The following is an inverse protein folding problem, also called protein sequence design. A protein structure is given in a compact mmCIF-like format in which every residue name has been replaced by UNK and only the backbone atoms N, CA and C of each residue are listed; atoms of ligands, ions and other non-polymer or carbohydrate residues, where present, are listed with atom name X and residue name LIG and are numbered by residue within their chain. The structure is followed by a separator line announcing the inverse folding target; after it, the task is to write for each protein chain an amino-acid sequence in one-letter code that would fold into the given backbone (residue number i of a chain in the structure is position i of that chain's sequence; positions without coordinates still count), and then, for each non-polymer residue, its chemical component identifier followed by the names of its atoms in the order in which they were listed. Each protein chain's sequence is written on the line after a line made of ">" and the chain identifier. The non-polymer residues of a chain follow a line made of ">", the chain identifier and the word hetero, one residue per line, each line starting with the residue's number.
data_IF_400869598778
#
_entry.id   IF_400869598778
#
_cell.length_a   1.000
_cell.length_b   1.000
_cell.length_c   1.000
_cell.angle_alpha   90.00
_cell.angle_beta   90.00
_cell.angle_gamma   90.00
#
_symmetry.space_group_name_H-M   'P 1'
#
loop_
_entity.id
_entity.type
_entity.pdbx_description
1 polymer ?
#
# COMPACT_ATOMS: atom_id res chain seq x y z
N UNK A 1 -3.66 31.01 2.81
CA UNK A 1 -2.36 31.59 2.09
C UNK A 1 -1.79 29.29 2.50
N UNK A 2 -1.14 29.06 1.76
CA UNK A 2 -0.45 27.73 1.64
C UNK A 2 1.14 28.02 1.78
N UNK A 3 1.61 27.20 3.06
CA UNK A 3 3.32 27.85 2.61
C UNK A 3 3.91 26.70 3.07
N UNK A 4 4.66 26.02 1.73
CA UNK A 4 5.54 25.26 2.16
C UNK A 4 7.45 25.62 2.29
N UNK A 5 7.49 25.24 3.44
CA UNK A 5 8.53 25.35 4.41
C UNK A 5 9.52 23.85 3.96
N UNK A 6 10.83 24.31 3.48
CA UNK A 6 11.61 23.16 3.35
C UNK A 6 13.23 23.92 3.11
N UNK A 7 14.08 22.73 3.18
CA UNK A 7 15.28 23.29 2.69
C UNK A 7 15.92 23.04 1.64
N UNK A 8 17.03 23.96 0.77
CA UNK A 8 16.67 24.37 -0.84
C UNK A 8 17.49 23.10 -1.03
N UNK A 9 18.10 21.80 -0.35
CA UNK A 9 18.65 20.66 -1.02
C UNK A 9 17.30 19.46 -1.59
N UNK A 10 15.92 19.98 -0.91
CA UNK A 10 14.86 19.37 -1.08
C UNK A 10 14.31 19.87 -2.07
N UNK A 11 14.82 21.29 -2.57
CA UNK A 11 13.77 21.96 -3.50
C UNK A 11 13.46 20.70 -5.13
N UNK A 12 14.11 19.89 -5.68
CA UNK A 12 13.87 19.30 -6.53
C UNK A 12 12.71 17.98 -6.45
N UNK A 13 12.24 17.87 -5.08
CA UNK A 13 11.11 16.92 -4.89
C UNK A 13 9.33 18.11 -4.45
N UNK A 14 9.91 19.30 -3.52
CA UNK A 14 9.22 19.85 -3.18
C UNK A 14 8.83 20.94 -4.12
N UNK A 15 9.40 20.88 -5.49
CA UNK A 15 9.16 21.99 -6.03
C UNK A 15 8.19 21.51 -7.54
N UNK A 16 7.88 19.74 -7.16
CA UNK A 16 7.08 18.92 -7.91
C UNK A 16 5.78 19.23 -7.38
N UNK A 17 5.82 19.08 -5.88
CA UNK A 17 4.41 19.20 -5.32
C UNK A 17 4.24 21.12 -5.05
N UNK A 18 4.76 21.85 -5.27
CA UNK A 18 4.22 23.15 -5.53
C UNK A 18 3.96 23.68 -6.83
N UNK A 19 4.40 23.09 -7.77
CA UNK A 19 3.64 23.09 -9.31
C UNK A 19 2.40 22.69 -8.94
N UNK A 20 2.43 20.95 -8.55
CA UNK A 20 0.91 21.29 -8.24
C UNK A 20 -0.04 21.62 -8.12
N UNK A 21 0.14 22.16 -7.04
CA UNK A 21 -0.59 22.92 -5.61
C UNK A 21 -0.71 24.46 -6.66
N UNK A 22 -0.11 24.83 -7.00
CA UNK A 22 -0.15 25.96 -7.85
C UNK A 22 -1.31 25.64 -9.05
N UNK A 23 -1.59 24.41 -9.78
CA UNK A 23 -2.07 24.00 -10.57
C UNK A 23 -3.51 24.30 -9.95
N UNK A 24 -4.30 23.63 -8.89
CA UNK A 24 -4.92 23.35 -7.92
C UNK A 24 -5.71 24.79 -8.00
N UNK A 25 -4.72 25.25 -6.45
CA UNK A 25 -5.01 26.76 -6.03
C UNK A 25 -4.77 27.96 -6.45
N UNK A 26 -3.97 28.11 -7.83
CA UNK A 26 -3.71 29.26 -8.16
C UNK A 26 -2.11 29.69 -7.20
N UNK A 27 -1.25 30.40 -8.04
CA UNK A 27 0.31 30.53 -7.74
C UNK A 27 0.35 31.66 -6.54
N UNK A 28 -1.37 32.65 -6.36
CA UNK A 28 -1.02 33.31 -5.15
C UNK A 28 -1.76 32.98 -3.88
N UNK A 29 -1.98 31.42 -3.99
CA UNK A 29 -1.90 30.64 -2.71
C UNK A 29 -1.40 29.97 -2.49
N UNK A 30 -0.07 30.12 -3.21
CA UNK A 30 0.95 28.49 -2.51
C UNK A 30 2.36 30.09 -2.51
N UNK A 31 2.79 29.53 -1.27
CA UNK A 31 4.22 30.84 -1.13
C UNK A 31 4.66 29.45 -0.78
N UNK A 32 5.87 29.14 -2.06
CA UNK A 32 6.96 28.56 -2.61
C UNK A 32 7.96 29.52 -2.72
N UNK A 33 9.29 29.10 -1.90
CA UNK A 33 10.31 30.70 -1.97
C UNK A 33 10.99 30.61 -3.37
N UNK A 34 11.05 29.91 -4.51
CA UNK A 34 11.64 30.00 -5.40
C UNK A 34 10.48 30.89 -6.40
N UNK A 35 9.28 31.41 -6.21
CA UNK A 35 8.74 31.88 -7.36
C UNK A 35 8.32 33.26 -6.20
N UNK A 36 7.81 33.07 -5.00
CA UNK A 36 7.78 33.80 -3.51
C UNK A 36 8.47 34.93 -3.59
N UNK A 37 10.25 35.08 -3.94
CA UNK A 37 10.96 35.87 -3.60
C UNK A 37 11.69 35.90 -4.37
N UNK A 38 11.91 37.39 -5.18
CA UNK A 38 13.01 37.72 -6.40
C UNK A 38 14.13 38.33 -5.96
N UNK A 39 15.27 38.60 -6.70
CA UNK A 39 16.33 39.19 -6.54
C UNK A 39 15.96 40.89 -6.15
N UNK A 40 16.47 41.22 -5.01
CA UNK A 40 15.67 42.52 -4.25
C UNK A 40 14.93 42.64 -3.26
N UNK A 41 14.68 41.17 -3.11
CA UNK A 41 13.65 41.42 -1.80
C UNK A 41 14.32 40.91 -0.78
N UNK A 42 13.95 41.44 0.98
CA UNK A 42 14.46 41.05 1.91
C UNK A 42 13.87 39.85 2.10
N UNK A 43 14.41 38.80 2.33
CA UNK A 43 14.01 37.12 2.75
C UNK A 43 13.23 37.29 3.40
N UNK A 44 13.76 38.15 4.64
CA UNK A 44 13.11 37.67 6.10
C UNK A 44 11.69 38.65 6.03
N UNK A 45 11.37 39.62 5.03
CA UNK A 45 10.30 40.34 5.27
C UNK A 45 8.93 39.64 4.52
N UNK A 46 9.81 38.70 3.15
CA UNK A 46 9.02 37.83 2.20
C UNK A 46 8.21 36.71 2.76
N UNK A 47 9.23 35.68 3.80
CA UNK A 47 8.67 34.77 4.79
C UNK A 47 7.82 35.42 5.70
N UNK A 48 8.07 36.63 6.50
CA UNK A 48 7.42 37.03 7.27
C UNK A 48 5.80 37.49 6.58
N UNK A 49 5.57 38.27 5.64
CA UNK A 49 4.34 38.36 4.70
C UNK A 49 3.77 37.34 4.40
N UNK A 50 3.97 36.34 3.82
CA UNK A 50 3.57 34.47 3.80
C UNK A 50 3.62 33.65 5.16
N UNK A 51 3.87 34.29 6.31
CA UNK A 51 3.45 33.60 7.49
C UNK A 51 2.46 34.39 7.97
N UNK A 52 2.01 35.77 7.95
CA UNK A 52 0.96 36.28 8.18
C UNK A 52 -0.30 35.68 8.34
N UNK A 53 -0.40 35.59 6.83
CA UNK A 53 -1.65 34.95 5.95
C UNK A 53 -2.18 33.62 6.02
N UNK A 54 -0.83 32.68 6.63
CA UNK A 54 -0.47 31.24 6.40
C UNK A 54 -2.09 30.82 7.33
N UNK A 55 -2.47 29.39 6.16
CA UNK A 55 -3.83 28.98 7.27
C UNK A 55 -3.06 27.40 7.11
N UNK A 56 -1.86 26.86 6.10
CA UNK A 56 -1.77 25.84 6.12
C UNK A 56 -0.29 25.99 5.97
N UNK A 57 0.83 25.46 6.97
CA UNK A 57 2.03 25.18 6.99
C UNK A 57 2.43 23.66 6.72
N UNK A 58 3.58 23.40 5.72
CA UNK A 58 3.27 22.23 5.76
C UNK A 58 5.21 22.24 5.35
N UNK A 59 5.70 20.85 6.38
CA UNK A 59 7.11 20.96 6.66
C UNK A 59 7.23 19.73 5.95
N UNK A 60 8.47 20.19 4.63
CA UNK A 60 9.22 19.20 4.33
C UNK A 60 10.34 18.78 5.01
N UNK A 61 9.71 17.41 6.43
CA UNK A 61 10.94 17.00 7.18
C UNK A 61 11.84 15.92 6.08
N UNK A 62 13.37 16.69 5.87
CA UNK A 62 14.10 15.81 5.92
C UNK A 62 15.70 15.51 6.08
N UNK A 63 16.47 14.93 6.68
CA UNK A 63 18.01 15.09 7.34
C UNK A 63 18.81 16.51 6.76
N UNK A 64 18.51 16.77 5.81
CA UNK A 64 19.07 18.55 5.24
C UNK A 64 18.13 19.85 6.37
N UNK A 65 16.70 19.24 6.42
CA UNK A 65 15.82 20.43 7.12
C UNK A 65 16.27 20.01 8.59
N UNK A 66 16.16 19.11 8.67
CA UNK A 66 16.57 18.55 10.37
C UNK A 66 17.74 19.52 10.76
N UNK A 67 18.74 19.54 10.29
CA UNK A 67 20.19 19.91 10.64
C UNK A 67 20.39 21.16 10.35
N UNK A 68 19.52 21.91 9.83
CA UNK A 68 19.71 23.17 9.11
C UNK A 68 19.39 23.90 10.67
N UNK A 69 20.13 25.13 11.24
CA UNK A 69 19.64 25.58 12.45
C UNK A 69 18.61 27.07 12.16
N UNK A 70 19.30 27.56 10.62
CA UNK A 70 18.29 28.76 10.21
C UNK A 70 15.81 27.94 9.83
N UNK A 71 16.28 26.96 9.48
CA UNK A 71 14.94 25.51 9.33
C UNK A 71 14.86 25.55 10.73
N UNK A 72 15.35 25.32 11.71
CA UNK A 72 15.25 25.09 13.22
C UNK A 72 14.37 26.65 13.93
N UNK A 73 14.77 27.71 13.42
CA UNK A 73 13.99 28.93 14.34
C UNK A 73 12.69 29.17 12.89
N UNK A 74 12.69 28.93 11.84
CA UNK A 74 11.23 29.67 11.08
C UNK A 74 10.49 28.43 11.58
N UNK A 75 10.49 26.76 11.87
CA UNK A 75 9.68 26.02 12.23
C UNK A 75 9.16 26.14 13.66
N UNK A 76 9.92 26.92 14.55
CA UNK A 76 9.89 26.89 16.11
C UNK A 76 8.95 28.09 16.15
N UNK A 77 9.08 29.51 15.20
CA UNK A 77 7.98 30.45 15.57
C UNK A 77 6.52 30.23 14.39
N UNK A 78 7.09 28.92 13.37
CA UNK A 78 5.70 28.58 12.91
C UNK A 78 4.71 27.70 14.10
N UNK A 79 5.65 26.46 15.16
CA UNK A 79 4.94 25.52 15.82
C UNK A 79 4.34 26.63 17.15
N UNK A 80 5.11 28.06 17.00
CA UNK A 80 4.60 28.99 18.28
C UNK A 80 2.87 29.72 17.87
N UNK A 81 3.06 29.96 16.13
CA UNK A 81 1.96 30.57 15.81
C UNK A 81 0.92 29.26 15.94
N UNK A 82 0.84 27.88 15.29
CA UNK A 82 -0.15 26.82 15.30
C UNK A 82 -0.24 26.79 17.12
N UNK A 83 0.21 26.34 17.93
CA UNK A 83 -0.26 26.50 18.89
C UNK A 83 -1.00 27.51 19.33
N UNK A 84 -1.25 28.49 19.06
CA UNK A 84 -2.35 29.36 19.06
C UNK A 84 -3.17 29.21 18.17
N UNK A 85 -3.51 28.02 17.61
CA UNK A 85 -4.63 27.71 16.48
C UNK A 85 -4.76 28.58 15.30
N UNK A 86 -4.17 29.22 14.78
CA UNK A 86 -4.16 30.63 14.16
C UNK A 86 -3.33 29.94 12.69
N UNK A 87 -2.69 28.85 12.69
CA UNK A 87 -2.19 28.29 11.45
C UNK A 87 -2.45 26.50 11.69
N UNK A 88 -2.51 25.72 10.72
CA UNK A 88 -2.64 24.08 10.79
C UNK A 88 -1.19 23.99 10.34
N UNK A 89 -0.58 23.00 11.07
CA UNK A 89 1.31 23.13 10.86
C UNK A 89 0.66 21.03 10.77
N UNK A 90 1.40 20.81 9.45
CA UNK A 90 1.59 19.70 8.99
C UNK A 90 2.87 18.97 8.21
N UNK A 91 3.50 18.48 9.30
CA UNK A 91 4.61 17.41 8.64
C UNK A 91 4.47 16.63 7.51
N UNK A 92 5.31 16.61 6.52
CA UNK A 92 5.43 15.76 5.42
C UNK A 92 7.47 15.08 5.42
N UNK A 93 7.29 14.06 6.01
CA UNK A 93 8.76 13.05 5.79
C UNK A 93 8.95 12.79 4.75
N UNK A 94 10.28 13.27 4.29
CA UNK A 94 10.80 13.22 2.85
C UNK A 94 11.58 12.09 2.63
N UNK A 95 12.31 11.87 3.81
CA UNK A 95 13.35 10.70 4.04
C UNK A 95 13.24 9.94 4.99
N UNK A 96 14.26 9.07 4.89
CA UNK A 96 14.40 8.07 6.39
C UNK A 96 14.67 8.94 7.97
N UNK A 97 15.21 10.24 8.01
CA UNK A 97 15.50 10.66 8.90
C UNK A 97 14.36 10.38 9.94
N UNK A 98 14.61 10.88 11.04
CA UNK A 98 13.46 10.39 12.36
C UNK A 98 13.32 12.17 12.54
N UNK A 99 11.91 11.56 13.04
CA UNK A 99 10.71 12.56 13.12
C UNK A 99 11.58 13.76 14.35
N UNK A 100 11.63 15.34 14.16
CA UNK A 100 11.62 15.75 15.49
C UNK A 100 10.83 15.65 16.86
N UNK A 101 10.95 15.77 18.14
CA UNK A 101 10.42 14.73 19.29
C UNK A 101 9.30 15.57 18.89
N UNK A 102 9.26 16.76 19.04
CA UNK A 102 7.90 18.29 19.26
C UNK A 102 6.66 17.47 18.11
N UNK A 103 7.05 16.92 16.76
CA UNK A 103 6.31 16.61 15.29
C UNK A 103 6.02 15.28 15.97
N UNK A 104 6.46 14.49 16.78
CA UNK A 104 5.79 13.32 17.02
C UNK A 104 4.75 13.04 17.46
N UNK A 105 4.18 13.74 18.17
CA UNK A 105 2.46 14.63 18.51
C UNK A 105 1.52 14.74 17.44
N UNK A 106 1.51 14.53 16.35
CA UNK A 106 1.21 15.49 15.23
C UNK A 106 1.57 14.15 14.42
N UNK A 107 0.34 14.09 13.73
CA UNK A 107 0.22 12.88 12.42
C UNK A 107 0.71 13.82 11.41
N UNK A 108 1.49 12.79 10.32
CA UNK A 108 2.41 13.57 9.11
C UNK A 108 2.09 12.62 7.96
N UNK A 109 2.29 14.05 6.73
CA UNK A 109 2.00 13.00 5.35
C UNK A 109 3.43 12.19 5.31
N UNK A 110 3.23 11.11 4.77
CA UNK A 110 4.31 10.40 4.77
C UNK A 110 5.12 10.08 2.95
N UNK A 111 5.51 11.27 2.71
CA UNK A 111 5.86 11.18 1.10
C UNK A 111 7.24 10.32 0.74
N UNK A 112 7.83 9.90 1.70
CA UNK A 112 9.05 8.84 1.70
C UNK A 112 8.57 7.44 1.23
N UNK A 113 7.76 6.90 2.16
CA UNK A 113 7.21 5.75 1.89
C UNK A 113 5.98 5.22 1.18
N UNK A 114 5.02 6.71 0.92
CA UNK A 114 3.63 6.41 -0.22
C UNK A 114 4.15 7.02 -1.06
N UNK A 115 4.74 7.50 -1.43
CA UNK A 115 5.37 8.42 -3.18
C UNK A 115 4.29 10.06 -2.94
N UNK A 116 4.98 10.87 -4.23
CA UNK A 116 4.60 11.78 -4.10
C UNK A 116 3.30 11.73 -4.40
N UNK A 117 2.07 11.29 -5.45
CA UNK A 117 0.82 11.28 -5.98
C UNK A 117 0.11 10.78 -4.58
N UNK A 118 0.46 10.07 -3.95
CA UNK A 118 -0.52 9.97 -2.34
C UNK A 118 -0.22 11.09 -1.55
N UNK A 119 1.02 11.60 -1.53
CA UNK A 119 1.23 13.03 -0.87
C UNK A 119 0.59 14.27 -1.24
N UNK A 120 0.56 14.64 -2.31
CA UNK A 120 -0.07 15.63 -2.85
C UNK A 120 -1.27 15.36 -2.88
N UNK A 121 -2.19 13.97 -3.17
CA UNK A 121 -3.81 13.91 -2.36
C UNK A 121 -3.80 14.46 -1.33
N UNK A 122 -3.11 14.12 -0.29
CA UNK A 122 -3.51 14.07 1.20
C UNK A 122 -3.24 15.28 1.37
N UNK A 123 -2.15 16.48 0.90
CA UNK A 123 -1.76 17.49 1.46
C UNK A 123 -3.22 18.78 0.45
N UNK A 124 -3.87 18.10 -0.25
CA UNK A 124 -5.19 18.89 -0.99
C UNK A 124 -6.33 18.36 -0.43
N UNK A 125 -6.41 17.41 0.52
CA UNK A 125 -7.47 16.76 0.79
C UNK A 125 -7.49 17.73 2.54
N UNK A 126 -6.55 17.82 2.79
CA UNK A 126 -5.71 18.73 4.34
C UNK A 126 -6.85 20.37 3.88
N UNK A 127 -6.17 20.76 2.81
CA UNK A 127 -6.80 22.34 2.41
C UNK A 127 -7.62 22.18 2.53
N UNK A 128 -8.67 21.26 1.88
CA UNK A 128 -10.20 21.20 1.51
C UNK A 128 -11.57 20.73 2.67
N UNK A 129 -10.14 20.80 4.13
CA UNK A 129 -11.10 19.83 4.98
C UNK A 129 -11.64 18.47 4.84
N UNK A 130 -11.23 18.35 3.68
CA UNK A 130 -11.83 16.60 3.23
C UNK A 130 -11.07 15.31 4.45
N UNK A 131 -11.44 14.57 4.80
CA UNK A 131 -10.45 13.26 5.34
C UNK A 131 -9.55 12.69 4.30
N UNK A 132 -8.63 12.04 5.27
CA UNK A 132 -7.63 11.43 4.12
C UNK A 132 -7.45 9.96 4.22
N UNK A 133 -8.38 9.41 5.00
CA UNK A 133 -8.66 8.24 4.72
C UNK A 133 -9.18 7.62 3.34
N UNK A 134 -8.80 6.77 2.81
CA UNK A 134 -9.70 6.62 1.11
C UNK A 134 -9.73 4.60 1.76
N UNK A 135 -10.59 4.14 1.32
CA UNK A 135 -11.12 3.29 1.39
C UNK A 135 -10.28 2.59 0.35
N UNK A 136 -9.52 1.15 0.97
CA UNK A 136 -8.54 0.39 -0.19
C UNK A 136 -9.09 0.01 -1.84
N UNK A 137 -8.64 0.29 -2.60
CA UNK A 137 -9.22 -0.04 -4.23
C UNK A 137 -9.09 -1.60 -4.04
N UNK A 138 -7.99 -1.90 -3.62
CA UNK A 138 -7.83 -3.69 -3.63
C UNK A 138 -8.38 -4.10 -2.45
N UNK A 139 -9.72 -5.22 -2.76
CA UNK A 139 -9.95 -5.57 -1.89
C UNK A 139 -9.09 -6.69 -1.08
N UNK A 140 -9.21 -6.70 0.19
CA UNK A 140 -8.18 -7.54 1.33
C UNK A 140 -8.52 -8.83 1.36
N UNK A 141 -7.39 -9.48 1.18
CA UNK A 141 -7.18 -11.05 1.23
C UNK A 141 -6.39 -11.69 2.62
N UNK A 142 -7.18 -12.26 2.95
CA UNK A 142 -6.55 -12.60 4.34
C UNK A 142 -5.49 -14.17 3.71
N UNK A 143 -5.83 -14.77 2.95
CA UNK A 143 -5.52 -15.87 1.81
C UNK A 143 -4.25 -15.59 0.26
N UNK A 144 -3.51 -16.27 0.54
CA UNK A 144 -2.90 -16.26 -0.57
C UNK A 144 -2.43 -17.66 -1.13
N UNK A 145 -2.66 -17.87 -2.61
CA UNK A 145 -1.76 -19.34 -3.22
C UNK A 145 -0.80 -18.95 -3.74
N UNK A 146 0.57 -19.87 -3.62
CA UNK A 146 1.92 -19.53 -4.02
C UNK A 146 1.81 -20.93 -5.06
N UNK A 147 2.33 -20.66 -6.09
CA UNK A 147 2.53 -21.79 -7.26
C UNK A 147 4.03 -22.05 -7.74
N UNK A 148 4.57 -23.10 -7.45
CA UNK A 148 6.03 -23.08 -7.60
C UNK A 148 6.31 -24.70 -8.30
N UNK A 149 7.12 -24.27 -9.57
CA UNK A 149 7.05 -25.55 -9.76
C UNK A 149 8.54 -26.41 -9.31
N UNK A 150 8.82 -27.67 -9.16
CA UNK A 150 9.81 -28.37 -8.99
C UNK A 150 10.41 -29.70 -9.36
N UNK A 151 10.93 -29.35 -10.43
CA UNK A 151 10.60 -30.51 -10.95
C UNK A 151 9.39 -31.37 -11.94
N UNK A 152 9.59 -32.55 -11.82
CA UNK A 152 7.87 -32.79 -12.25
C UNK A 152 7.06 -32.65 -11.41
N UNK A 153 6.81 -31.55 -10.66
CA UNK A 153 5.81 -31.25 -9.29
C UNK A 153 5.33 -30.06 -9.44
N UNK A 154 4.28 -29.71 -9.56
CA UNK A 154 3.70 -28.40 -9.36
C UNK A 154 2.92 -28.23 -7.77
N UNK A 155 3.59 -27.32 -7.03
CA UNK A 155 3.14 -27.33 -5.78
C UNK A 155 2.26 -25.79 -5.79
N UNK A 156 1.32 -25.90 -4.35
CA UNK A 156 0.53 -24.62 -4.47
C UNK A 156 0.49 -25.05 -3.11
N UNK A 157 1.16 -23.70 -2.42
CA UNK A 157 1.27 -23.23 -0.88
C UNK A 157 0.18 -22.10 -0.06
N UNK A 158 -1.48 -22.44 -0.11
CA UNK A 158 -1.99 -21.69 0.23
C UNK A 158 -1.84 -21.34 1.58
N UNK A 159 -1.50 -20.13 1.80
CA UNK A 159 -1.37 -18.97 3.55
C UNK A 159 -2.06 -18.60 3.03
N UNK A 160 -2.50 -18.24 4.82
CA UNK A 160 -2.85 -17.29 5.52
C UNK A 160 -1.87 -16.05 5.96
N UNK A 161 -2.31 -14.86 5.29
CA UNK A 161 -1.41 -13.44 5.42
C UNK A 161 -1.22 -12.62 7.16
N UNK A 162 -2.11 -13.16 7.33
CA UNK A 162 -2.43 -11.71 8.52
C UNK A 162 -3.66 -12.72 10.20
N UNK A 163 -4.01 -13.74 10.25
CA UNK A 163 -4.82 -14.51 10.93
C UNK A 163 -5.37 -16.28 10.29
N UNK A 164 -5.74 -16.78 11.53
CA UNK A 164 -6.49 -17.71 11.41
C UNK A 164 -7.62 -17.93 10.19
N UNK A 165 -7.26 -18.24 8.88
CA UNK A 165 -8.40 -18.77 8.33
C UNK A 165 -9.42 -20.28 8.44
N UNK A 166 -10.32 -20.29 9.39
CA UNK A 166 -11.25 -21.43 9.85
C UNK A 166 -11.89 -22.65 8.69
N UNK A 167 -11.82 -22.35 7.56
CA UNK A 167 -12.53 -23.13 6.60
C UNK A 167 -11.12 -23.02 5.87
N UNK A 168 -10.48 -24.44 6.29
CA UNK A 168 -9.20 -24.81 5.33
C UNK A 168 -9.74 -25.71 4.00
N UNK A 169 -10.25 -25.05 3.21
CA UNK A 169 -10.73 -25.95 2.07
C UNK A 169 -10.77 -25.28 0.73
N UNK A 170 -9.81 -25.80 -0.37
CA UNK A 170 -9.59 -24.97 -1.58
C UNK A 170 -10.13 -25.89 -2.77
N UNK A 171 -10.32 -25.25 -4.32
CA UNK A 171 -10.17 -25.47 -4.94
C UNK A 171 -9.34 -25.04 -6.09
N UNK A 172 -8.66 -26.04 -6.85
CA UNK A 172 -7.31 -26.13 -7.26
C UNK A 172 -7.89 -26.08 -8.90
N UNK A 173 -8.01 -25.15 -9.40
CA UNK A 173 -8.70 -24.98 -11.07
C UNK A 173 -7.47 -25.58 -12.06
N UNK A 174 -8.10 -26.21 -13.08
CA UNK A 174 -6.92 -26.17 -13.96
C UNK A 174 -7.93 -26.34 -15.60
N UNK A 175 -7.39 -26.43 -16.61
CA UNK A 175 -8.04 -26.62 -18.04
C UNK A 175 -7.31 -28.28 -18.50
N UNK A 176 -6.50 -28.76 -18.06
CA UNK A 176 -6.06 -30.16 -18.16
C UNK A 176 -7.04 -31.04 -17.63
N UNK A 177 -7.05 -32.42 -18.38
CA UNK A 177 -8.05 -33.64 -17.60
C UNK A 177 -7.52 -33.76 -16.21
N UNK A 178 -8.67 -34.10 -14.97
CA UNK A 178 -8.20 -34.98 -14.04
C UNK A 178 -7.64 -36.08 -13.83
N UNK A 179 -7.46 -36.72 -14.71
CA UNK A 179 -7.46 -38.40 -14.69
C UNK A 179 -5.67 -39.31 -14.93
N UNK A 180 -4.95 -38.47 -15.24
CA UNK A 180 -3.39 -38.74 -15.33
C UNK A 180 -2.75 -37.90 -14.41
N UNK A 181 -3.22 -36.96 -13.21
CA UNK A 181 -2.64 -36.02 -12.35
C UNK A 181 -2.81 -36.58 -10.62
N UNK A 182 -1.76 -36.35 -10.20
CA UNK A 182 -2.38 -37.49 -8.63
C UNK A 182 -1.40 -36.12 -7.72
N UNK A 183 -2.72 -36.16 -6.81
CA UNK A 183 -2.72 -34.85 -6.13
C UNK A 183 -2.11 -35.05 -4.53
N UNK A 184 -1.33 -34.90 -3.67
CA UNK A 184 -0.80 -34.66 -2.52
C UNK A 184 -1.22 -33.86 -1.84
N UNK A 185 -1.48 -34.37 -0.64
CA UNK A 185 -1.80 -32.85 0.20
C UNK A 185 -0.42 -33.32 1.45
N UNK A 186 -0.04 -32.33 1.61
CA UNK A 186 1.58 -32.31 2.18
C UNK A 186 1.08 -32.16 3.72
N UNK A 187 1.47 -32.91 4.75
CA UNK A 187 1.61 -32.69 6.26
C UNK A 187 0.62 -33.05 6.69
N UNK A 188 -0.26 -33.54 6.43
CA UNK A 188 -1.62 -34.19 6.20
C UNK A 188 -1.66 -35.26 6.52
N UNK A 189 -2.32 -36.06 7.22
CA UNK A 189 -2.73 -37.48 7.09
C UNK A 189 -4.04 -37.89 6.63
N UNK A 190 -4.98 -37.16 7.21
CA UNK A 190 -6.34 -37.16 6.47
C UNK A 190 -6.62 -35.98 5.80
N UNK A 191 -7.18 -36.36 4.62
CA UNK A 191 -7.99 -34.55 3.89
C UNK A 191 -9.47 -34.86 3.34
N UNK A 192 -9.83 -34.01 2.81
CA UNK A 192 -11.62 -33.92 2.29
C UNK A 192 -11.11 -33.84 0.97
N UNK A 193 -11.55 -34.44 -0.15
CA UNK A 193 -10.92 -34.41 -1.74
C UNK A 193 -11.90 -35.15 -2.49
N UNK A 194 -12.26 -34.77 -3.69
CA UNK A 194 -12.72 -34.85 -5.01
C UNK A 194 -12.66 -33.98 -6.07
N UNK A 195 -12.31 -34.72 -7.28
CA UNK A 195 -11.85 -34.02 -8.44
C UNK A 195 -12.88 -34.19 -9.47
N UNK A 196 -13.23 -33.27 -10.34
CA UNK A 196 -14.60 -32.42 -11.27
C UNK A 196 -14.36 -32.20 -12.36
N UNK A 197 -14.33 -33.10 -13.30
CA UNK A 197 -14.35 -31.89 -14.48
C UNK A 197 -15.40 -31.03 -15.32
N UNK A 198 -15.49 -30.17 -15.56
CA UNK A 198 -16.27 -29.61 -16.67
C UNK A 198 -16.98 -28.23 -15.92
N UNK A 199 -16.61 -28.16 -14.61
CA UNK A 199 -17.56 -27.11 -13.58
C UNK A 199 -17.19 -25.83 -14.43
N UNK A 200 -18.89 -24.77 -14.17
CA UNK A 200 -18.73 -24.15 -15.42
C UNK A 200 -18.58 -22.73 -13.95
N UNK A 201 -17.67 -21.90 -14.42
CA UNK A 201 -17.71 -20.63 -13.22
C UNK A 201 -18.59 -19.54 -13.75
N UNK A 202 -18.80 -18.82 -13.23
CA UNK A 202 -20.05 -17.49 -13.18
C UNK A 202 -18.92 -16.62 -14.69
N UNK A 203 -17.64 -16.62 -15.03
CA UNK A 203 -16.80 -15.93 -16.17
C UNK A 203 -17.96 -16.76 -17.75
N UNK A 204 -18.35 -17.95 -17.22
CA UNK A 204 -18.60 -18.95 -18.68
C UNK A 204 -17.26 -19.37 -19.06
N UNK A 205 -16.58 -19.75 -18.15
CA UNK A 205 -15.35 -21.03 -18.71
C UNK A 205 -15.61 -22.14 -17.83
N UNK A 206 -15.28 -22.85 -18.09
CA UNK A 206 -15.44 -24.04 -17.55
C UNK A 206 -13.96 -25.02 -17.21
N UNK A 207 -14.16 -25.14 -16.16
CA UNK A 207 -12.76 -25.59 -15.46
C UNK A 207 -12.97 -26.86 -14.87
N UNK A 208 -11.49 -27.62 -14.90
CA UNK A 208 -11.37 -28.73 -13.91
C UNK A 208 -10.95 -28.60 -12.74
N UNK A 209 -11.55 -29.15 -11.36
CA UNK A 209 -11.00 -29.02 -10.79
C UNK A 209 -10.63 -30.14 -9.25
N UNK A 210 -9.59 -29.62 -8.75
CA UNK A 210 -9.37 -30.33 -7.25
C UNK A 210 -9.66 -29.96 -6.21
N UNK A 211 -10.91 -30.61 -5.82
CA UNK A 211 -11.02 -30.24 -3.89
C UNK A 211 -10.12 -31.02 -3.51
N UNK A 212 -9.38 -29.83 -2.40
CA UNK A 212 -8.84 -30.49 -1.34
C UNK A 212 -8.88 -29.56 -0.05
N UNK A 213 -8.99 -29.83 1.20
CA UNK A 213 -9.09 -29.63 2.47
C UNK A 213 -8.83 -30.42 3.42
N UNK A 214 -8.66 -29.78 5.03
CA UNK A 214 -8.26 -30.56 6.27
C UNK A 214 -9.69 -30.00 7.16
N UNK A 215 -9.59 -30.38 8.39
CA UNK A 215 -10.89 -30.04 9.56
C UNK A 215 -10.00 -29.06 10.57
N UNK A 216 -8.92 -28.83 10.27
CA UNK A 216 -8.10 -27.52 11.34
C UNK A 216 -8.25 -26.16 9.91
N UNK A 217 -8.14 -25.06 10.84
CA UNK A 217 -8.01 -24.22 9.53
C UNK A 217 -6.61 -24.08 9.63
N UNK A 218 -6.56 -22.82 8.17
CA UNK A 218 -4.88 -21.94 7.73
C UNK A 218 -4.42 -21.16 8.54
N UNK A 219 -2.94 -20.96 8.80
CA UNK A 219 -2.71 -20.13 9.81
C UNK A 219 -1.10 -19.50 8.87
N UNK A 220 -0.85 -18.56 9.25
CA UNK A 220 0.62 -18.02 8.69
C UNK A 220 1.93 -18.85 8.91
N UNK A 221 1.40 -19.53 10.26
CA UNK A 221 2.69 -20.56 10.21
C UNK A 221 2.33 -22.55 10.09
N UNK A 222 0.79 -22.18 10.15
CA UNK A 222 0.50 -23.73 9.15
C UNK A 222 -0.34 -23.14 8.10
N UNK A 223 0.58 -23.60 6.49
CA UNK A 223 -0.14 -23.28 5.72
C UNK A 223 -0.73 -24.34 5.15
N UNK A 224 -1.91 -24.44 4.06
CA UNK A 224 -2.28 -25.93 3.64
C UNK A 224 -1.18 -25.57 1.82
N UNK A 225 -0.81 -27.06 2.09
CA UNK A 225 0.02 -27.32 1.11
C UNK A 225 -0.64 -28.62 0.30
N UNK A 226 -0.73 -28.26 -1.36
CA UNK A 226 -0.73 -29.43 -2.24
C UNK A 226 0.63 -29.63 -3.27
N UNK A 227 0.82 -30.53 -4.04
CA UNK A 227 1.66 -31.02 -4.70
C UNK A 227 0.75 -32.15 -5.60
N UNK A 228 0.93 -31.49 -7.00
CA UNK A 228 0.51 -32.14 -7.82
C UNK A 228 1.82 -32.85 -8.88
N UNK A 229 1.53 -34.73 -8.99
CA UNK A 229 2.33 -35.01 -10.18
C UNK A 229 1.65 -34.96 -11.13
N UNK A 230 3.25 -34.20 -12.04
CA UNK A 230 2.74 -33.38 -13.49
C UNK A 230 3.73 -34.10 -14.30
N UNK A 231 4.55 -35.69 -14.06
CA UNK A 231 5.02 -36.57 -14.72
C UNK A 231 4.28 -36.99 -16.13
N UNK A 232 2.59 -36.69 -15.74
CA UNK A 232 2.16 -37.99 -17.40
C UNK A 232 1.78 -36.22 -18.26
N UNK A 233 1.80 -35.70 -17.52
CA UNK A 233 1.19 -34.15 -18.15
C UNK A 233 1.83 -32.92 -18.17
N UNK A 234 3.11 -33.16 -18.68
CA UNK A 234 3.98 -32.05 -18.72
C UNK A 234 4.08 -30.85 -18.60
N UNK A 235 2.45 -30.28 -19.54
CA UNK A 235 1.79 -28.75 -19.39
C UNK A 235 0.64 -28.73 -18.24
N UNK A 236 0.71 -29.69 -17.35
CA UNK A 236 -0.39 -29.40 -16.39
C UNK A 236 -0.46 -28.04 -15.84
N UNK A 237 -1.13 -26.63 -15.09
CA UNK A 237 -1.16 -25.87 -14.59
C UNK A 237 -2.40 -26.13 -13.90
N UNK A 238 -2.31 -25.21 -12.79
CA UNK A 238 -3.33 -24.24 -11.89
C UNK A 238 -3.07 -23.22 -12.38
N UNK A 239 -4.82 -22.87 -12.87
CA UNK A 239 -4.65 -21.51 -13.50
C UNK A 239 -5.73 -20.15 -12.28
N UNK A 240 -6.30 -20.94 -11.41
CA UNK A 240 -6.70 -20.70 -10.65
C UNK A 240 -7.03 -21.45 -8.98
N UNK A 241 -7.32 -20.61 -7.97
CA UNK A 241 -7.02 -20.96 -6.70
C UNK A 241 -8.09 -20.31 -5.92
N UNK A 242 -9.49 -21.21 -5.78
CA UNK A 242 -10.40 -20.84 -4.66
C UNK A 242 -11.04 -20.76 -3.27
N UNK A 243 -11.33 -20.13 -2.52
CA UNK A 243 -11.27 -20.83 -1.05
C UNK A 243 -12.97 -21.08 -0.92
N UNK A 244 -12.94 -21.66 -0.23
CA UNK A 244 -14.78 -22.16 0.35
C UNK A 244 -15.23 -21.32 1.59
N UNK A 245 -15.34 -20.19 1.34
CA UNK A 245 -16.42 -19.25 1.85
C UNK A 245 -17.30 -19.24 2.51
N UNK A 246 -18.37 -20.12 1.97
CA UNK A 246 -19.83 -20.58 2.63
C UNK A 246 -19.42 -21.97 2.36
N UNK A 247 -21.00 -22.59 2.44
CA UNK A 247 -21.45 -23.93 1.99
C UNK A 247 -21.43 -24.67 0.85
N UNK A 248 -22.19 -23.10 0.30
CA UNK A 248 -22.25 -23.41 -1.25
C UNK A 248 -21.19 -22.12 -2.15
N UNK A 249 -20.49 -21.63 -1.75
CA UNK A 249 -19.56 -20.67 -2.71
C UNK A 249 -18.33 -20.25 -2.24
N UNK A 250 -17.35 -20.53 -3.38
CA UNK A 250 -16.23 -20.66 -3.56
C UNK A 250 -15.63 -19.28 -4.12
N UNK A 251 -14.78 -18.31 -3.28
CA UNK A 251 -14.42 -17.16 -4.12
C UNK A 251 -12.77 -17.35 -4.03
N UNK A 252 -12.06 -16.77 -4.97
CA UNK A 252 -11.12 -16.57 -5.77
C UNK A 252 -10.06 -16.07 -4.90
N UNK A 253 -8.81 -16.79 -4.62
CA UNK A 253 -7.68 -16.28 -3.83
C UNK A 253 -6.33 -15.80 -4.60
N UNK A 254 -5.76 -14.38 -5.05
CA UNK A 254 -4.78 -13.97 -5.01
C UNK A 254 -3.70 -15.28 -5.25
N UNK A 255 -2.89 -15.79 -6.51
CA UNK A 255 -2.29 -16.67 -6.96
C UNK A 255 -1.15 -15.66 -7.69
N UNK A 256 0.25 -16.09 -6.74
CA UNK A 256 1.53 -15.32 -6.85
C UNK A 256 2.22 -16.66 -7.17
N UNK A 257 2.60 -16.11 -8.39
CA UNK A 257 3.98 -17.63 -8.69
C UNK A 257 5.37 -17.23 -8.37
N UNK A 258 5.83 -18.04 -7.75
CA UNK A 258 7.23 -18.33 -7.27
C UNK A 258 8.11 -18.95 -8.26
N UNK A 259 9.15 -17.95 -8.35
CA UNK A 259 10.44 -18.65 -9.58
C UNK A 259 11.72 -19.63 -8.60
#
# INVERSE_FOLDING_TARGET
>A
MIFLSHNWKDKPVVEQVALRLRKIFGQNNVFYDSWSIQPGDGIIDKMNEGLSNCQYFFFFVSANSVSSSMVKMEWQNAIFKAAQNAIKFIPIRMDNSPMPILLTQSLYIDLYSQGIEVAVRQIVDVIQGNNTYQTPTTQFHNLVAEKQHIGNKLRITCRALHFLEPISSFLFCTLNDTKDVTVEVLNETMHIGGDQNGVPLNSGLKVNTFMRGVEHGTTPDMPFIVEFDISKVPDFDIIMVMHKSSHERFDAIPLKIIR
#
